data_IF_051442448087
#
_entry.id   IF_051442448087
#
_cell.length_a   1.000
_cell.length_b   1.000
_cell.length_c   1.000
_cell.angle_alpha   90.00
_cell.angle_beta   90.00
_cell.angle_gamma   90.00
#
_symmetry.space_group_name_H-M   'P 1'
#
loop_
_entity.id
_entity.type
_entity.pdbx_description
1 polymer ?
#
# COMPACT_ATOMS: atom_id res chain seq x y z
N UNK A 1 12.12 4.25 -9.43
CA UNK A 1 11.30 3.14 -9.68
C UNK A 1 10.14 3.80 -8.95
N UNK A 2 9.05 2.75 -9.20
CA UNK A 2 7.54 3.68 -8.92
C UNK A 2 7.12 2.72 -8.06
N UNK A 3 6.96 3.43 -6.50
CA UNK A 3 5.79 2.91 -5.45
C UNK A 3 5.26 1.68 -6.02
N UNK A 4 4.76 1.32 -6.77
CA UNK A 4 4.11 -0.25 -7.33
C UNK A 4 5.27 -1.12 -7.85
N UNK A 5 6.20 -0.54 -8.13
CA UNK A 5 7.12 -1.80 -8.20
C UNK A 5 8.13 -2.33 -6.85
N UNK A 6 8.63 -1.29 -6.42
CA UNK A 6 8.83 -1.40 -4.68
C UNK A 6 7.91 -2.31 -4.04
N UNK A 7 6.76 -2.43 -4.65
CA UNK A 7 5.55 -3.01 -3.44
C UNK A 7 5.35 -4.17 -3.90
N UNK A 8 5.59 -4.71 -5.47
CA UNK A 8 5.92 -6.05 -5.80
C UNK A 8 7.40 -6.70 -5.69
N UNK A 9 8.16 -5.85 -5.50
CA UNK A 9 9.65 -6.60 -5.13
C UNK A 9 9.16 -7.26 -3.54
N UNK A 10 8.68 -6.47 -2.71
CA UNK A 10 8.71 -6.47 -1.54
C UNK A 10 7.64 -7.44 -0.58
N UNK A 11 6.60 -7.81 -1.53
CA UNK A 11 5.39 -8.91 -1.90
C UNK A 11 5.64 -9.94 -1.98
N UNK A 12 6.90 -9.77 -3.59
CA UNK A 12 7.38 -11.13 -4.10
C UNK A 12 8.08 -11.83 -2.64
N UNK A 13 9.17 -11.37 -1.99
CA UNK A 13 10.02 -11.57 -1.22
C UNK A 13 9.62 -12.16 0.28
N UNK A 14 8.20 -11.66 0.74
CA UNK A 14 7.23 -11.81 1.15
C UNK A 14 6.35 -12.77 1.26
N UNK A 15 6.40 -13.37 0.27
CA UNK A 15 5.83 -14.39 -0.71
C UNK A 15 4.02 -14.31 -0.33
N UNK A 16 3.64 -13.02 -0.87
CA UNK A 16 2.21 -12.31 -0.76
C UNK A 16 1.78 -11.79 -1.84
N UNK A 17 0.66 -12.42 -2.28
CA UNK A 17 -0.21 -11.69 -3.38
C UNK A 17 -0.80 -10.46 -3.09
N UNK A 18 -0.93 -9.43 -4.03
CA UNK A 18 -2.03 -8.17 -3.90
C UNK A 18 -2.53 -8.17 -4.85
N UNK A 19 -3.53 -7.34 -4.39
CA UNK A 19 -4.71 -6.41 -5.22
C UNK A 19 -5.26 -5.33 -4.61
N UNK A 20 -5.25 -4.40 -5.67
CA UNK A 20 -5.90 -2.80 -5.67
C UNK A 20 -7.62 -3.41 -5.60
N UNK A 21 -8.23 -3.48 -4.36
CA UNK A 21 -9.04 -3.55 -4.43
C UNK A 21 -10.40 -2.18 -4.69
N UNK A 22 -11.59 -2.49 -5.45
CA UNK A 22 -11.91 -0.94 -5.97
C UNK A 22 -11.95 0.13 -5.14
N UNK A 23 -12.18 1.05 -5.77
CA UNK A 23 -12.36 2.32 -5.13
C UNK A 23 -13.75 2.48 -4.97
N UNK A 24 -14.26 2.38 -3.33
CA UNK A 24 -15.79 2.93 -3.08
C UNK A 24 -15.60 4.64 -2.23
N UNK A 25 -16.77 5.12 -3.11
CA UNK A 25 -16.82 6.60 -2.64
C UNK A 25 -17.23 6.78 -1.56
N UNK A 26 -16.15 7.38 -0.41
CA UNK A 26 -16.99 7.64 0.89
C UNK A 26 -18.67 8.52 0.38
N UNK A 27 -19.14 9.29 1.58
CA UNK A 27 -20.50 9.64 1.91
C UNK A 27 -19.84 11.31 0.97
N UNK A 28 -19.00 11.58 1.96
CA UNK A 28 -18.30 12.55 1.28
C UNK A 28 -17.93 13.19 -0.44
N UNK A 29 -18.27 12.02 -1.24
CA UNK A 29 -17.79 11.77 -2.70
C UNK A 29 -16.10 11.87 -2.63
N UNK A 30 -15.29 11.71 -2.03
CA UNK A 30 -14.34 11.48 -1.91
C UNK A 30 -13.46 10.05 -2.02
N UNK A 31 -12.41 9.72 -3.48
CA UNK A 31 -12.02 8.13 -3.50
C UNK A 31 -11.24 7.82 -2.20
N UNK A 32 -11.28 6.70 -2.26
CA UNK A 32 -11.10 5.62 -1.02
C UNK A 32 -10.42 4.48 -1.86
N UNK A 33 -8.99 4.21 -2.00
CA UNK A 33 -8.55 2.79 -1.91
C UNK A 33 -7.84 2.00 -0.87
N UNK A 34 -7.95 0.57 -1.48
CA UNK A 34 -7.20 -0.44 -0.29
C UNK A 34 -6.54 -1.55 -1.44
N UNK A 35 -5.41 -1.72 -0.27
CA UNK A 35 -5.11 -2.61 -1.62
C UNK A 35 -4.61 -3.78 0.19
N UNK A 36 -5.22 -5.36 -0.76
CA UNK A 36 -5.97 -6.29 0.07
C UNK A 36 -4.57 -7.12 -0.03
N UNK A 37 -4.04 -7.60 0.63
CA UNK A 37 -3.05 -9.15 0.69
C UNK A 37 -3.24 -10.26 0.97
N UNK A 38 -2.94 -10.96 0.46
CA UNK A 38 -3.26 -12.70 0.11
C UNK A 38 -1.80 -13.46 0.71
N UNK A 39 -1.83 -14.82 0.90
CA UNK A 39 -0.89 -15.49 1.03
C UNK A 39 -0.63 -16.37 -0.05
N UNK A 40 0.15 -16.41 -0.70
CA UNK A 40 0.75 -17.41 -2.27
C UNK A 40 -0.08 -18.96 -1.57
N UNK A 41 0.24 -19.46 -0.46
CA UNK A 41 -0.52 -20.64 -0.51
C UNK A 41 -1.91 -20.85 -0.66
N UNK A 42 -2.32 -21.71 -1.46
CA UNK A 42 -3.39 -22.62 -2.64
C UNK A 42 -4.25 -22.56 -1.84
N UNK A 43 -5.26 -22.14 -0.39
CA UNK A 43 -6.10 -22.34 0.88
C UNK A 43 -6.64 -20.85 1.04
N UNK A 44 -5.67 -19.50 0.94
CA UNK A 44 -6.42 -18.57 0.80
C UNK A 44 -7.32 -17.88 0.36
N UNK A 45 -8.57 -17.78 0.56
CA UNK A 45 -10.03 -17.26 0.26
C UNK A 45 -9.92 -15.94 0.34
N UNK A 46 -9.72 -15.93 1.72
CA UNK A 46 -9.77 -14.41 2.40
C UNK A 46 -8.53 -13.58 2.37
N UNK A 47 -8.24 -12.85 2.10
CA UNK A 47 -7.36 -11.40 2.22
C UNK A 47 -6.56 -11.95 3.84
N UNK A 48 -5.54 -11.92 3.97
CA UNK A 48 -4.89 -12.01 5.40
C UNK A 48 -4.86 -11.00 6.13
N UNK A 49 -4.89 -9.27 5.23
CA UNK A 49 -5.20 -8.46 5.81
C UNK A 49 -5.50 -7.39 4.81
N UNK A 50 -6.30 -5.64 4.75
CA UNK A 50 -6.33 -5.19 4.18
C UNK A 50 -6.16 -3.41 4.67
N UNK A 51 -4.83 -2.82 3.60
CA UNK A 51 -4.76 -1.72 3.73
C UNK A 51 -5.28 -0.55 2.94
N UNK A 52 -6.13 0.15 4.03
CA UNK A 52 -6.54 1.29 3.34
C UNK A 52 -6.01 2.78 3.20
N UNK A 53 -6.59 3.38 2.24
CA UNK A 53 -5.76 4.43 2.28
C UNK A 53 -6.40 5.49 2.74
N UNK A 54 -5.81 6.66 2.84
CA UNK A 54 -6.52 7.92 2.73
C UNK A 54 -7.92 8.12 1.45
N UNK A 55 -8.67 8.88 1.55
CA UNK A 55 -9.82 9.04 1.01
C UNK A 55 -9.29 10.45 0.39
N UNK A 56 -9.51 10.93 -0.61
CA UNK A 56 -8.99 11.91 -0.97
C UNK A 56 -9.40 12.26 -2.33
N UNK A 57 -9.77 13.35 -3.02
CA UNK A 57 -10.40 13.88 -3.95
C UNK A 57 -9.89 13.32 -5.43
N UNK A 58 -9.14 13.13 -5.34
CA UNK A 58 -8.12 12.78 -6.97
C UNK A 58 -8.38 10.80 -6.84
N UNK A 59 -8.61 9.97 -7.30
CA UNK A 59 -8.51 8.55 -7.65
C UNK A 59 -6.79 8.45 -7.65
N UNK A 60 -6.17 9.50 -8.38
CA UNK A 60 -4.79 8.64 -8.43
C UNK A 60 -3.99 9.01 -7.01
N UNK A 61 -4.15 10.34 -6.01
CA UNK A 61 -3.86 10.42 -4.76
C UNK A 61 -4.32 9.22 -3.59
N UNK A 62 -5.38 9.00 -4.02
CA UNK A 62 -6.57 8.22 -3.03
C UNK A 62 -5.13 6.49 -2.91
N UNK A 63 -4.92 6.32 -4.89
CA UNK A 63 -4.41 4.71 -4.70
C UNK A 63 -2.57 5.14 -4.44
N UNK A 64 -2.12 6.16 -4.45
CA UNK A 64 -1.11 6.75 -4.21
C UNK A 64 -0.73 6.34 -2.76
N UNK A 65 -1.76 7.35 -1.87
CA UNK A 65 -2.22 7.05 -0.70
C UNK A 65 -1.94 5.73 -0.40
N UNK A 66 -2.82 4.81 -0.30
CA UNK A 66 -3.03 3.25 -0.16
C UNK A 66 -1.77 2.63 -0.48
N UNK A 67 -0.89 2.54 -1.35
CA UNK A 67 0.59 2.23 -1.93
C UNK A 67 1.70 2.50 -0.41
N UNK A 68 1.78 3.53 -0.55
CA UNK A 68 2.25 4.65 0.67
C UNK A 68 2.15 3.72 1.85
N UNK A 69 0.89 3.82 2.20
CA UNK A 69 0.78 2.39 3.70
C UNK A 69 0.71 1.24 3.90
N UNK A 70 0.81 0.70 2.45
CA UNK A 70 1.22 -0.87 2.55
C UNK A 70 2.53 -0.57 2.63
N UNK A 71 3.38 -0.25 1.87
CA UNK A 71 4.82 0.07 1.92
C UNK A 71 5.52 0.14 3.49
N UNK A 72 4.58 1.33 3.89
CA UNK A 72 4.46 1.56 5.21
C UNK A 72 4.56 0.55 6.21
N UNK A 73 3.57 -0.23 6.62
CA UNK A 73 3.21 -1.42 7.20
C UNK A 73 4.34 -2.26 6.75
N UNK A 74 4.53 -2.71 5.70
CA UNK A 74 5.55 -3.79 5.26
C UNK A 74 7.43 -3.54 6.26
N UNK A 75 7.45 -2.39 6.14
CA UNK A 75 8.85 -1.61 6.50
C UNK A 75 8.76 -1.84 8.43
N UNK A 76 7.67 -1.35 8.85
CA UNK A 76 7.98 -0.81 10.22
C UNK A 76 7.05 -2.08 11.14
N UNK A 77 5.95 -2.47 10.40
CA UNK A 77 5.19 -4.30 11.08
C UNK A 77 5.75 -5.16 10.70
N UNK A 78 6.09 -5.45 9.30
CA UNK A 78 6.09 -6.67 9.14
C UNK A 78 7.79 -6.87 9.07
N UNK A 79 8.37 -6.28 9.52
CA UNK A 79 9.69 -6.29 9.98
C UNK A 79 10.93 -6.12 8.72
N UNK A 80 10.41 -6.13 7.40
CA UNK A 80 10.81 -6.23 6.53
C UNK A 80 11.76 -5.17 6.35
N UNK A 81 12.76 -4.53 5.90
CA UNK A 81 13.59 -3.04 5.64
C UNK A 81 13.76 -2.60 3.86
N UNK A 82 12.75 -1.62 3.89
CA UNK A 82 12.98 -1.35 2.21
C UNK A 82 13.90 -0.08 2.62
N UNK A 83 15.13 -0.13 2.04
CA UNK A 83 16.03 0.56 1.66
C UNK A 83 15.75 1.33 0.26
N UNK A 84 14.59 1.39 -0.46
CA UNK A 84 14.68 2.08 -1.98
C UNK A 84 14.84 3.51 -1.81
N UNK A 85 15.67 3.84 -2.32
CA UNK A 85 15.85 5.60 -2.32
C UNK A 85 14.62 6.44 -2.66
N UNK A 86 13.73 5.74 -3.35
CA UNK A 86 12.47 6.69 -3.73
C UNK A 86 11.32 6.43 -2.78
N UNK A 87 11.04 5.55 -2.00
CA UNK A 87 10.53 5.22 -1.02
C UNK A 87 11.02 6.13 0.37
N UNK A 88 12.02 6.11 0.67
CA UNK A 88 12.97 6.52 1.63
C UNK A 88 12.83 8.35 1.62
N UNK A 89 12.76 8.99 0.34
CA UNK A 89 12.77 10.43 -0.31
C UNK A 89 11.11 10.82 -0.05
N UNK A 90 9.82 9.73 -0.39
CA UNK A 90 8.74 9.54 0.14
C UNK A 90 8.66 9.99 1.66
N UNK A 91 9.23 9.07 2.45
CA UNK A 91 9.18 9.08 3.87
C UNK A 91 9.86 10.48 4.54
N UNK A 92 10.47 11.04 3.98
CA UNK A 92 11.36 12.16 4.25
C UNK A 92 10.28 13.30 4.43
N UNK A 93 10.04 13.27 2.33
CA UNK A 93 8.74 14.61 2.14
C UNK A 93 7.33 14.48 3.36
N UNK A 94 6.93 13.38 3.35
CA UNK A 94 5.43 12.93 4.68
C UNK A 94 6.08 13.15 5.73
N UNK A 95 6.88 13.01 6.45
CA UNK A 95 7.63 13.73 7.90
C UNK A 95 8.01 15.18 8.11
N UNK A 96 8.44 15.46 6.88
CA UNK A 96 8.62 17.33 6.82
C UNK A 96 7.19 18.10 6.35
N UNK A 97 6.01 17.33 6.50
CA UNK A 97 4.64 17.75 6.01
C UNK A 97 3.98 17.89 7.83
N UNK A 98 4.86 18.32 8.88
CA UNK A 98 4.20 18.07 9.97
C UNK A 98 4.00 19.21 10.48
#
# INVERSE_FOLDING_TARGET
MSLKIILCEAMNKLNYHWYESGTPHTREGLHQTSIEVQSTSFHAVKPIFTIYGKALPRRCEAKESALILTLFFIDESLGYKIGDVHYVKYLLLANNIR
#
